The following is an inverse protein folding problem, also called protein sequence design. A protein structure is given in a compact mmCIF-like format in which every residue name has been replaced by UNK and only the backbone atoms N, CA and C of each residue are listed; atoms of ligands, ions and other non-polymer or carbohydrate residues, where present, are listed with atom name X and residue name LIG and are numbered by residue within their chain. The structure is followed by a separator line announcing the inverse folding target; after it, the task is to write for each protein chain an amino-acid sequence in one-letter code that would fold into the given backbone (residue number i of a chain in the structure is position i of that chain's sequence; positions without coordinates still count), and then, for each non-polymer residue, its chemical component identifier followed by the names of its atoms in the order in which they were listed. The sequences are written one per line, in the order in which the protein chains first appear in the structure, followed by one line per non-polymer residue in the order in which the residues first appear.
data_IF_900137627781
#
_entry.id   IF_900137627781
#
_cell.length_a   1.000
_cell.length_b   1.000
_cell.length_c   1.000
_cell.angle_alpha   90.00
_cell.angle_beta   90.00
_cell.angle_gamma   90.00
#
_symmetry.space_group_name_H-M   'P 1'
#
loop_
_entity.id
_entity.type
_entity.pdbx_description
1 polymer ?
#
# COMPACT_ATOMS: atom_id res chain seq x y z
N UNK A 1 45.15 -3.72 7.36
CA UNK A 1 44.72 -4.11 5.86
C UNK A 1 44.36 -5.33 6.00
N UNK A 2 44.58 -6.32 7.35
CA UNK A 2 43.65 -7.61 7.15
C UNK A 2 42.03 -7.43 7.27
N UNK A 3 42.25 -6.79 8.60
CA UNK A 3 40.55 -5.84 8.59
C UNK A 3 39.29 -5.47 8.14
N UNK A 4 39.85 -4.60 7.41
CA UNK A 4 38.92 -4.51 6.21
C UNK A 4 38.31 -5.30 5.19
N UNK A 5 39.85 -6.28 4.68
CA UNK A 5 39.06 -7.53 3.52
C UNK A 5 38.60 -8.47 4.16
N UNK A 6 38.32 -8.85 5.67
CA UNK A 6 37.23 -9.83 5.94
C UNK A 6 36.21 -8.80 6.07
N UNK A 7 35.70 -7.70 6.38
CA UNK A 7 34.96 -7.13 6.49
C UNK A 7 33.79 -7.22 4.96
N UNK A 8 34.84 -6.68 4.12
CA UNK A 8 34.26 -6.73 2.81
C UNK A 8 33.73 -7.78 2.31
N UNK A 9 34.73 -8.78 2.54
CA UNK A 9 34.24 -10.53 2.39
C UNK A 9 33.20 -11.16 3.07
N UNK A 10 32.39 -10.11 4.13
CA UNK A 10 31.70 -10.63 4.83
C UNK A 10 30.43 -10.18 4.35
N UNK A 11 30.20 -8.73 3.94
CA UNK A 11 29.19 -8.05 3.21
C UNK A 11 29.01 -8.56 1.88
N UNK A 12 30.04 -8.84 1.36
CA UNK A 12 29.57 -9.72 -0.32
C UNK A 12 28.99 -10.65 0.19
N UNK A 13 29.70 -11.66 0.95
CA UNK A 13 28.58 -13.26 1.26
C UNK A 13 27.05 -12.76 1.67
N UNK A 14 27.05 -11.85 2.58
CA UNK A 14 25.73 -11.26 3.00
C UNK A 14 25.18 -10.89 1.61
N UNK A 15 25.38 -9.54 1.04
CA UNK A 15 24.44 -9.67 -0.03
C UNK A 15 24.40 -11.15 -1.32
N UNK A 16 25.03 -11.71 -1.53
CA UNK A 16 24.43 -12.63 -2.13
C UNK A 16 23.61 -13.66 -1.21
N UNK A 17 23.83 -14.09 0.00
CA UNK A 17 22.96 -14.51 0.60
C UNK A 17 21.41 -14.18 0.34
N UNK A 18 21.49 -12.70 0.52
CA UNK A 18 19.77 -12.09 0.95
C UNK A 18 19.60 -11.93 -0.71
N UNK A 19 20.40 -11.82 -2.26
CA UNK A 19 19.97 -12.12 -3.33
C UNK A 19 19.36 -13.67 -3.56
N UNK A 20 19.96 -14.39 -2.92
CA UNK A 20 19.38 -15.88 -3.24
C UNK A 20 18.01 -15.97 -2.89
N UNK A 21 17.78 -15.56 -1.40
CA UNK A 21 16.72 -15.57 -0.68
C UNK A 21 15.66 -14.54 -1.76
N UNK A 22 15.54 -13.71 -2.18
CA UNK A 22 15.04 -12.76 -2.97
C UNK A 22 14.15 -13.96 -4.37
N UNK A 23 15.44 -14.31 -4.85
CA UNK A 23 14.84 -14.65 -5.79
C UNK A 23 14.68 -16.44 -5.69
N UNK A 24 14.66 -16.96 -4.42
CA UNK A 24 13.65 -18.10 -3.54
C UNK A 24 12.21 -17.59 -3.68
N UNK A 25 11.94 -16.35 -2.95
CA UNK A 25 11.04 -15.52 -2.75
C UNK A 25 9.98 -15.71 -4.02
N UNK A 26 10.83 -14.99 -4.98
CA UNK A 26 9.97 -14.40 -6.20
C UNK A 26 9.81 -15.97 -6.81
N UNK A 27 10.07 -16.84 -6.73
CA UNK A 27 9.85 -18.17 -7.22
C UNK A 27 9.16 -18.85 -6.81
N UNK A 28 8.71 -18.89 -5.28
CA UNK A 28 8.06 -19.62 -5.00
C UNK A 28 6.51 -18.94 -4.53
N UNK A 29 6.75 -17.60 -4.23
CA UNK A 29 5.77 -17.05 -3.85
C UNK A 29 4.79 -16.02 -4.84
N UNK A 30 5.55 -16.47 -6.35
CA UNK A 30 5.06 -15.12 -7.07
C UNK A 30 5.11 -13.62 -7.08
N UNK A 31 4.68 -12.78 -8.45
CA UNK A 31 4.97 -11.39 -8.49
C UNK A 31 4.34 -10.70 -7.45
N UNK A 32 3.08 -10.99 -6.47
CA UNK A 32 2.60 -10.66 -5.67
C UNK A 32 3.74 -10.47 -4.01
N UNK A 33 4.79 -11.35 -4.13
CA UNK A 33 5.71 -11.09 -2.91
C UNK A 33 6.35 -10.06 -3.21
N UNK A 34 6.91 -9.89 -4.58
CA UNK A 34 7.75 -8.90 -5.31
C UNK A 34 7.34 -7.65 -4.69
N UNK A 35 6.21 -7.63 -5.05
CA UNK A 35 5.57 -5.77 -4.87
C UNK A 35 5.32 -5.60 -3.37
N UNK A 36 5.02 -6.66 -2.45
CA UNK A 36 5.55 -6.54 -0.87
C UNK A 36 6.91 -5.71 -0.63
N UNK A 37 7.43 -6.93 -1.41
CA UNK A 37 9.29 -5.91 -0.71
C UNK A 37 9.58 -4.96 -1.49
N UNK A 38 9.21 -4.55 -2.46
CA UNK A 38 9.30 -3.35 -2.77
C UNK A 38 8.59 -1.96 -2.70
N UNK A 39 7.68 -2.53 -1.63
CA UNK A 39 6.69 -1.31 -1.07
C UNK A 39 7.74 -1.38 0.20
N UNK A 40 7.87 -2.02 1.10
CA UNK A 40 9.10 -2.41 2.06
C UNK A 40 9.94 -1.74 1.79
N UNK A 41 10.95 -2.19 0.62
CA UNK A 41 12.13 -1.42 0.70
C UNK A 41 12.22 -0.02 0.14
N UNK A 42 10.92 0.43 -0.25
CA UNK A 42 10.79 1.90 -1.06
C UNK A 42 10.49 3.04 0.53
N UNK A 43 9.46 2.34 1.56
CA UNK A 43 8.92 3.14 2.59
C UNK A 43 10.18 2.77 3.54
N UNK A 44 11.19 1.96 3.73
CA UNK A 44 12.45 1.78 4.23
C UNK A 44 13.73 2.71 3.62
N UNK A 45 13.46 2.59 2.28
CA UNK A 45 14.47 3.66 2.16
C UNK A 45 14.11 4.91 1.71
N UNK A 46 12.70 5.54 1.88
CA UNK A 46 12.24 7.29 2.05
C UNK A 46 12.81 7.38 3.53
N UNK A 47 12.45 6.53 4.49
CA UNK A 47 13.11 6.57 5.96
C UNK A 47 14.30 6.94 6.32
N UNK A 48 15.50 6.31 5.37
CA UNK A 48 16.67 6.15 6.11
C UNK A 48 16.86 7.68 4.79
N UNK A 49 16.75 7.84 3.81
CA UNK A 49 16.97 9.31 2.93
C UNK A 49 16.68 10.39 3.70
N UNK A 50 15.53 10.40 4.64
CA UNK A 50 15.02 11.85 5.22
C UNK A 50 15.23 11.57 6.52
N UNK A 51 15.74 10.88 7.12
CA UNK A 51 15.84 10.66 8.63
C UNK A 51 17.28 11.50 9.31
N UNK A 52 17.75 12.58 8.32
CA UNK A 52 18.60 13.75 8.86
C UNK A 52 17.76 15.03 9.36
N UNK A 53 17.53 14.95 10.73
CA UNK A 53 16.70 15.93 11.27
C UNK A 53 16.61 17.43 10.90
N UNK A 54 14.96 17.45 10.72
CA UNK A 54 14.48 18.77 10.30
C UNK A 54 12.97 18.91 10.52
N UNK A 55 12.50 19.89 10.91
CA UNK A 55 10.97 20.21 11.31
C UNK A 55 11.01 20.38 9.18
N UNK A 56 10.37 19.31 8.50
CA UNK A 56 9.86 20.19 7.76
C UNK A 56 8.53 18.75 6.92
N UNK A 57 7.72 19.31 6.84
CA UNK A 57 6.41 18.83 6.57
C UNK A 57 6.75 18.32 5.18
N UNK A 58 7.32 17.32 4.67
CA UNK A 58 8.12 16.62 3.28
C UNK A 58 6.80 16.51 2.66
N UNK A 59 6.08 17.06 2.16
CA UNK A 59 5.27 17.14 0.89
C UNK A 59 5.65 16.15 0.24
N UNK A 60 5.62 14.68 -0.16
CA UNK A 60 6.33 14.01 -1.77
C UNK A 60 5.07 14.39 -2.18
N UNK A 61 5.24 14.73 -3.32
CA UNK A 61 4.95 15.54 -4.51
C UNK A 61 4.48 14.25 -5.69
N UNK A 62 2.86 13.61 -5.55
CA UNK A 62 2.55 12.98 -6.43
C UNK A 62 2.92 13.37 -8.14
N UNK A 63 2.84 12.42 -8.83
CA UNK A 63 2.76 13.03 -10.45
C UNK A 63 1.99 13.69 -10.75
N UNK A 64 2.29 14.59 -12.15
CA UNK A 64 1.19 15.26 -12.80
C UNK A 64 -0.09 14.43 -13.11
N UNK A 65 0.10 13.43 -13.44
CA UNK A 65 -1.00 12.40 -13.71
C UNK A 65 -1.88 11.87 -12.72
N UNK A 66 -1.38 12.02 -11.47
CA UNK A 66 -2.47 12.09 -9.91
C UNK A 66 -2.78 12.73 -9.73
N UNK A 67 -2.20 14.35 -10.02
CA UNK A 67 -2.93 15.71 -9.67
C UNK A 67 -3.64 16.12 -10.80
N UNK A 68 -3.77 15.68 -12.27
CA UNK A 68 -4.99 15.60 -12.72
C UNK A 68 -6.04 15.36 -12.59
N UNK A 69 -5.98 13.82 -11.54
CA UNK A 69 -7.49 13.44 -11.35
C UNK A 69 -8.23 13.99 -9.90
N UNK A 70 -7.47 14.91 -9.36
CA UNK A 70 -7.94 16.02 -8.33
C UNK A 70 -9.06 16.37 -8.25
N UNK A 71 -9.66 16.75 -9.17
CA UNK A 71 -11.24 17.04 -9.30
C UNK A 71 -11.99 15.80 -9.12
N UNK A 72 -11.64 15.06 -10.14
CA UNK A 72 -12.51 13.66 -9.87
C UNK A 72 -12.10 13.02 -8.25
N UNK A 73 -11.28 13.17 -8.05
CA UNK A 73 -10.56 12.36 -6.76
C UNK A 73 -11.42 13.11 -5.43
N UNK A 74 -11.63 14.26 -5.39
CA UNK A 74 -12.98 15.29 -4.32
C UNK A 74 -14.24 15.19 -4.21
N UNK A 75 -14.59 14.51 -5.45
CA UNK A 75 -15.78 14.53 -5.94
C UNK A 75 -15.96 13.25 -5.40
N UNK A 76 -15.57 11.65 -5.71
CA UNK A 76 -15.66 10.40 -5.25
C UNK A 76 -15.35 10.25 -4.09
N UNK A 77 -14.64 10.91 -3.12
CA UNK A 77 -13.89 10.94 -1.85
C UNK A 77 -15.34 11.39 -1.38
N UNK A 78 -15.74 12.67 -1.63
CA UNK A 78 -17.26 13.03 -1.00
C UNK A 78 -18.26 12.29 -1.02
N UNK A 79 -18.22 11.63 -2.18
CA UNK A 79 -19.75 10.67 -2.72
C UNK A 79 -19.25 9.38 -1.77
N UNK A 80 -18.04 8.88 -1.55
CA UNK A 80 -18.42 7.88 -0.86
C UNK A 80 -17.70 8.09 0.82
N UNK A 81 -17.87 9.26 1.51
CA UNK A 81 -17.61 9.86 2.51
C UNK A 81 -16.40 9.56 3.23
N UNK A 82 -15.70 9.83 2.48
CA UNK A 82 -14.20 9.73 3.15
C UNK A 82 -13.26 11.17 2.33
N UNK A 83 -14.17 12.28 2.06
CA UNK A 83 -13.33 13.56 1.78
C UNK A 83 -11.87 14.22 2.70
N UNK A 84 -11.82 14.07 3.79
CA UNK A 84 -10.49 14.07 4.65
C UNK A 84 -9.36 13.53 3.88
N UNK A 85 -9.56 12.16 3.05
CA UNK A 85 -8.60 11.37 2.74
C UNK A 85 -8.26 11.36 1.61
N UNK A 86 -8.92 12.48 0.74
CA UNK A 86 -7.74 13.17 -0.72
C UNK A 86 -6.44 13.08 -0.55
N UNK A 87 -5.43 13.07 0.17
CA UNK A 87 -4.30 12.90 -0.09
C UNK A 87 -4.00 11.59 -0.18
N UNK A 88 -4.53 10.60 0.93
CA UNK A 88 -4.30 9.30 0.97
C UNK A 88 -4.69 8.64 -0.56
N UNK A 89 -5.87 8.78 -0.80
CA UNK A 89 -6.33 8.54 -2.19
C UNK A 89 -5.46 8.69 -3.57
N UNK A 90 -4.36 10.08 -3.25
CA UNK A 90 -3.34 10.36 -4.58
C UNK A 90 -2.43 9.12 -3.72
N UNK A 91 -2.07 8.68 -2.58
CA UNK A 91 -0.67 8.33 -2.67
C UNK A 91 -0.97 7.08 -2.81
N UNK A 92 -2.59 6.74 -2.69
CA UNK A 92 -2.95 4.92 -3.31
C UNK A 92 -2.68 5.04 -4.99
N UNK A 93 -3.32 6.17 -5.56
CA UNK A 93 -3.18 5.84 -6.58
C UNK A 93 -1.80 6.20 -7.60
N UNK A 94 -1.14 6.90 -6.99
CA UNK A 94 0.37 7.27 -7.12
C UNK A 94 1.00 5.80 -6.94
N UNK A 95 0.92 4.80 -5.65
CA UNK A 95 1.81 3.32 -5.94
C UNK A 95 1.35 2.61 -6.34
N UNK A 96 -0.29 2.53 -7.04
CA UNK A 96 -1.34 1.69 -7.72
C UNK A 96 -0.93 1.64 -9.40
N UNK A 97 -0.42 3.26 -9.84
CA UNK A 97 -0.01 3.15 -10.97
C UNK A 97 0.57 4.41 -11.53
N UNK A 98 0.86 5.54 -10.55
CA UNK A 98 1.04 7.15 -10.54
C UNK A 98 0.51 7.48 -11.79
N UNK A 99 -1.13 7.05 -11.66
CA UNK A 99 -2.13 7.70 -12.23
C UNK A 99 -2.27 7.58 -13.76
N UNK A 100 -1.14 6.74 -14.01
CA UNK A 100 -1.49 5.90 -15.98
C UNK A 100 -2.28 4.81 -16.23
N UNK A 101 -2.65 4.72 -17.40
CA UNK A 101 -3.05 4.04 -17.99
C UNK A 101 -4.88 3.79 -17.47
N UNK A 102 -5.82 3.25 -18.36
CA UNK A 102 -7.31 3.27 -17.94
C UNK A 102 -7.87 2.78 -16.36
N UNK A 103 -7.04 2.03 -15.69
CA UNK A 103 -7.25 1.73 -14.18
C UNK A 103 -6.13 2.12 -13.19
N UNK A 104 -6.38 3.55 -13.21
CA UNK A 104 -5.28 4.11 -12.35
C UNK A 104 -5.53 3.59 -10.70
N UNK A 105 -5.95 3.44 -10.34
CA UNK A 105 -6.51 2.50 -8.99
C UNK A 105 -6.55 1.16 -8.45
N UNK A 106 -6.03 0.63 -10.16
CA UNK A 106 -5.76 -0.39 -10.39
C UNK A 106 -7.18 -1.76 -9.44
N UNK A 107 -8.60 -1.12 -9.14
CA UNK A 107 -9.64 -1.64 -9.30
C UNK A 107 -10.59 -2.47 -10.03
N UNK A 108 -9.38 -2.97 -10.80
CA UNK A 108 -10.30 -3.94 -11.94
C UNK A 108 -11.01 -5.53 -11.16
N UNK A 109 -10.05 -6.03 -10.05
CA UNK A 109 -10.30 -6.79 -9.09
C UNK A 109 -10.88 -6.82 -8.12
N UNK A 110 -11.38 -5.68 -7.41
CA UNK A 110 -12.20 -5.01 -6.45
C UNK A 110 -14.01 -5.45 -6.61
N UNK A 111 -14.24 -5.73 -5.39
CA UNK A 111 -15.55 -6.30 -5.48
C UNK A 111 -16.56 -5.28 -5.69
N UNK A 112 -16.62 -4.26 -6.17
CA UNK A 112 -17.35 -3.29 -7.02
C UNK A 112 -16.83 -3.01 -8.11
N UNK A 113 -16.12 -3.56 -9.27
CA UNK A 113 -16.23 -3.94 -9.98
C UNK A 113 -17.24 -4.00 -10.79
N UNK A 114 -18.31 -3.96 -11.12
CA UNK A 114 -19.28 -4.73 -12.27
C UNK A 114 -19.33 -4.30 -13.13
N UNK A 115 -19.28 -3.57 -14.12
CA UNK A 115 -18.81 -3.48 -15.42
C UNK A 115 -18.24 -4.22 -16.31
N UNK A 116 -16.60 -3.67 -15.96
CA UNK A 116 -15.54 -4.62 -16.47
C UNK A 116 -14.97 -5.67 -16.45
N UNK A 117 -14.41 -6.84 -17.25
CA UNK A 117 -14.09 -7.77 -16.71
C UNK A 117 -12.89 -7.87 -15.24
N UNK A 118 -13.35 -8.75 -14.35
CA UNK A 118 -12.91 -8.83 -13.26
C UNK A 118 -11.20 -9.57 -13.48
N UNK A 119 -10.33 -8.52 -13.88
CA UNK A 119 -8.86 -9.35 -14.56
C UNK A 119 -8.07 -8.33 -14.06
N UNK A 120 -6.79 -8.76 -13.87
CA UNK A 120 -5.55 -7.42 -13.93
C UNK A 120 -6.29 -6.63 -15.14
N UNK A 121 -5.67 -5.00 -14.92
CA UNK A 121 -6.51 -4.12 -15.87
C UNK A 121 -7.63 -4.06 -16.68
N UNK A 122 -8.27 -5.12 -15.83
CA UNK A 122 -9.72 -4.92 -17.04
C UNK A 122 -10.75 -4.01 -17.45
N UNK A 123 -10.59 -3.04 -16.19
CA UNK A 123 -11.44 -1.43 -16.11
C UNK A 123 -10.60 -0.65 -17.81
N UNK A 124 -11.53 -0.30 -18.93
CA UNK A 124 -10.97 0.76 -19.48
C UNK A 124 -11.29 1.84 -19.40
N UNK A 125 -11.81 2.45 -18.78
CA UNK A 125 -12.75 3.73 -18.06
C UNK A 125 -11.95 4.07 -16.51
N UNK A 126 -11.09 4.98 -17.07
CA UNK A 126 -9.98 5.93 -15.76
C UNK A 126 -11.29 6.48 -14.52
N UNK A 127 -12.13 7.41 -14.95
CA UNK A 127 -13.31 7.65 -14.09
C UNK A 127 -13.71 6.42 -13.51
N UNK A 128 -14.13 5.43 -14.33
CA UNK A 128 -15.03 4.49 -13.33
C UNK A 128 -13.62 3.64 -12.51
N UNK A 129 -12.81 3.55 -12.58
CA UNK A 129 -11.35 2.82 -11.74
C UNK A 129 -11.75 3.46 -10.45
N UNK A 130 -11.71 4.88 -10.37
CA UNK A 130 -11.25 5.64 -9.56
C UNK A 130 -12.69 5.83 -8.51
N UNK A 131 -13.73 5.73 -9.54
CA UNK A 131 -15.09 5.56 -8.45
C UNK A 131 -15.13 4.48 -7.69
N UNK A 132 -15.03 3.13 -8.31
CA UNK A 132 -14.91 1.98 -7.92
C UNK A 132 -13.80 1.57 -6.55
N UNK A 133 -12.38 2.28 -6.78
CA UNK A 133 -11.38 2.44 -6.52
C UNK A 133 -11.44 3.32 -4.99
N UNK A 134 -12.40 4.06 -4.52
CA UNK A 134 -12.15 5.00 -3.98
C UNK A 134 -12.85 4.08 -2.90
N UNK A 135 -14.34 3.64 -3.52
CA UNK A 135 -15.44 2.93 -2.60
C UNK A 135 -14.45 1.93 -2.08
N UNK A 136 -14.09 1.01 -2.56
CA UNK A 136 -13.34 -0.23 -1.92
C UNK A 136 -12.47 0.41 -0.73
N UNK A 137 -11.64 1.48 -1.24
CA UNK A 137 -10.87 1.95 -0.09
C UNK A 137 -11.27 2.73 1.30
N UNK A 138 -13.08 3.09 1.20
CA UNK A 138 -13.80 3.84 1.91
C UNK A 138 -13.75 2.80 2.48
N UNK A 139 -14.61 1.74 2.37
CA UNK A 139 -14.91 0.33 2.77
C UNK A 139 -13.79 -0.21 3.95
N UNK A 140 -12.52 -0.05 2.93
CA UNK A 140 -11.14 -0.99 3.85
C UNK A 140 -10.49 -0.13 5.06
N UNK A 141 -10.89 1.45 5.11
CA UNK A 141 -10.70 2.34 6.10
C UNK A 141 -12.10 1.91 7.29
N UNK A 142 -13.22 1.73 6.60
CA UNK A 142 -14.32 1.52 7.88
C UNK A 142 -13.74 0.14 8.34
N UNK A 143 -13.44 -0.97 7.68
CA UNK A 143 -13.40 -2.42 8.02
C UNK A 143 -12.18 -2.33 9.25
N UNK A 144 -11.26 -1.31 9.03
CA UNK A 144 -10.07 -1.50 9.70
C UNK A 144 -10.51 -0.28 11.32
N UNK A 145 -11.46 0.19 11.39
CA UNK A 145 -12.00 1.06 12.18
C UNK A 145 -11.21 2.42 11.97
N UNK A 146 -10.62 3.01 10.77
CA UNK A 146 -10.11 4.03 11.31
C UNK A 146 -10.87 5.52 11.55
N UNK A 147 -10.11 6.18 12.82
CA UNK A 147 -10.82 7.23 13.31
C UNK A 147 -10.57 8.82 12.45
N UNK A 148 -9.23 8.74 11.92
CA UNK A 148 -9.37 9.83 11.70
C UNK A 148 -7.78 9.88 10.44
N UNK A 149 -7.17 10.95 10.15
CA UNK A 149 -6.51 11.02 8.74
C UNK A 149 -4.64 10.43 9.19
N UNK A 150 -4.83 10.77 10.62
CA UNK A 150 -3.25 10.73 11.13
C UNK A 150 -3.53 9.44 11.99
N UNK A 151 -4.43 8.92 12.06
CA UNK A 151 -4.46 7.07 12.89
C UNK A 151 -3.55 6.12 11.41
N UNK A 152 -2.46 6.60 12.31
CA UNK A 152 -1.45 5.67 11.19
C UNK A 152 -1.40 4.07 11.36
N UNK A 153 -2.20 3.34 12.29
CA UNK A 153 -1.95 1.83 12.80
C UNK A 153 -3.13 1.74 11.95
N UNK A 154 -4.28 1.81 12.09
CA UNK A 154 -5.70 1.72 11.33
C UNK A 154 -5.24 1.76 9.72
N UNK A 155 -4.90 3.19 9.47
CA UNK A 155 -4.77 3.38 7.83
C UNK A 155 -3.51 2.70 7.62
N UNK A 156 -2.93 1.76 8.24
CA UNK A 156 -1.48 1.01 7.39
C UNK A 156 -2.90 -0.60 7.13
N UNK A 157 -3.89 -1.12 8.01
CA UNK A 157 -4.28 -2.20 7.91
C UNK A 157 -5.53 -2.13 6.84
N UNK A 158 -6.10 -0.58 7.04
CA UNK A 158 -7.23 -0.51 5.64
C UNK A 158 -5.74 -0.66 4.49
N UNK A 159 -5.26 -0.18 4.22
CA UNK A 159 -4.19 -0.50 3.11
C UNK A 159 -3.25 -1.78 2.77
N UNK A 160 -3.40 -2.37 3.55
CA UNK A 160 -3.26 -3.72 3.46
C UNK A 160 -4.85 -4.90 2.89
N UNK A 161 -5.78 -4.34 3.99
CA UNK A 161 -7.03 -4.53 3.03
C UNK A 161 -7.28 -4.51 2.18
N UNK A 162 -6.95 -3.21 1.26
CA UNK A 162 -7.09 -2.23 -0.05
C UNK A 162 -6.00 -3.70 -1.47
N UNK A 163 -5.08 -3.85 -0.89
CA UNK A 163 -4.47 -5.00 -1.32
C UNK A 163 -4.64 -6.23 -1.16
N UNK A 164 -5.19 -6.71 0.10
CA UNK A 164 -5.27 -8.41 -0.03
C UNK A 164 -6.58 -8.55 -0.55
N UNK A 165 -7.63 -8.01 0.31
CA UNK A 165 -9.03 -7.75 0.14
C UNK A 165 -9.42 -7.69 1.57
N UNK A 166 -10.46 -7.16 1.97
CA UNK A 166 -11.45 -6.93 3.59
C UNK A 166 -11.36 -8.23 3.96
N UNK A 167 -11.15 -9.39 3.57
CA UNK A 167 -10.73 -10.26 4.59
C UNK A 167 -9.58 -10.06 5.13
N UNK A 168 -8.66 -10.10 4.63
CA UNK A 168 -7.15 -9.74 5.49
C UNK A 168 -7.93 -9.13 6.62
N UNK A 169 -8.33 -7.97 6.60
CA UNK A 169 -8.69 -6.79 7.95
C UNK A 169 -9.52 -8.17 9.09
N UNK A 170 -10.55 -8.53 8.64
CA UNK A 170 -11.15 -9.46 9.46
C UNK A 170 -9.95 -10.47 10.13
N UNK A 171 -9.02 -11.38 9.55
CA UNK A 171 -8.66 -12.05 9.77
C UNK A 171 -7.20 -11.47 11.06
N UNK A 172 -6.62 -10.45 10.74
CA UNK A 172 -5.54 -9.91 11.63
C UNK A 172 -6.43 -8.94 13.22
N UNK A 173 -7.52 -8.63 12.90
CA UNK A 173 -8.46 -8.26 13.95
C UNK A 173 -8.73 -9.43 14.75
N UNK A 174 -8.72 -10.44 14.19
CA UNK A 174 -9.59 -11.91 14.99
C UNK A 174 -7.91 -12.22 16.17
N UNK A 175 -6.95 -12.04 14.95
CA UNK A 175 -5.60 -12.89 15.66
C UNK A 175 -5.62 -11.44 17.24
N UNK A 176 -5.54 -10.21 16.94
CA UNK A 176 -5.08 -9.60 17.86
C UNK A 176 -5.99 -9.57 19.27
N UNK A 177 -7.21 -9.54 18.89
CA UNK A 177 -8.26 -9.40 19.92
C UNK A 177 -8.10 -11.32 20.93
N UNK A 178 -8.01 -12.08 20.33
CA UNK A 178 -7.08 -13.69 20.85
C UNK A 178 -5.55 -13.40 21.52
N UNK A 179 -5.23 -12.56 20.93
CA UNK A 179 -3.79 -12.26 22.06
C UNK A 179 -3.71 -11.59 23.08
N UNK A 180 -4.75 -11.06 23.17
CA UNK A 180 -5.70 -10.05 24.42
C UNK A 180 -6.08 -10.82 25.17
N UNK A 181 -7.29 -11.37 24.88
CA UNK A 181 -7.78 -12.48 25.92
C UNK A 181 -6.88 -13.33 26.19
N UNK A 182 -5.64 -14.20 25.82
CA UNK A 182 -5.02 -15.24 26.00
C UNK A 182 -3.56 -14.83 27.30
N UNK A 183 -3.58 -12.99 27.24
CA UNK A 183 -2.88 -12.87 28.48
C UNK A 183 -3.41 -12.49 29.54
N UNK A 184 -4.91 -11.79 29.62
CA UNK A 184 -5.61 -11.96 30.76
C UNK A 184 -6.13 -12.62 31.17
N UNK A 185 -6.19 -14.19 31.07
CA UNK A 185 -5.87 -15.77 31.32
C UNK A 185 -4.76 -16.16 32.28
N UNK A 186 -3.63 -15.44 31.94
CA UNK A 186 -1.98 -16.25 32.85
C UNK A 186 -1.62 -14.60 33.52
#
# INVERSE_FOLDING_TARGET
VKTTAKATVSAVKAIIAGTKALIAAIVAGGWVAVIIILIVVLLGCAVSLFGGGGNSNAYTPVSAEVEAYDPLIRQYASQHGIPEYVELIKAVMMQESGGRGNDPMQASECGYNTRYPNTPNGITDPEYSIDVGIQNLADCLNAAEVENPVDMEHIKLALQGYNFGNGYISSVSYTHLRAHETRRHL
#
